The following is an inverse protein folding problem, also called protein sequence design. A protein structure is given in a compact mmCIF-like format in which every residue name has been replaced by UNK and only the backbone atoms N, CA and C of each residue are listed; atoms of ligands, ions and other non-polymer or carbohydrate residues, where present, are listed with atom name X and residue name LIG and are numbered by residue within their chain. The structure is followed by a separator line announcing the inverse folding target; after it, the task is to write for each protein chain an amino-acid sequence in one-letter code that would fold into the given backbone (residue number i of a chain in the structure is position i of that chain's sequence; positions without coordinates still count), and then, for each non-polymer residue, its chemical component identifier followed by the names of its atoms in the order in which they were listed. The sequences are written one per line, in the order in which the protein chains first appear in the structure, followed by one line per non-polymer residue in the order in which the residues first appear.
data_IF_424505457745
#
_entry.id   IF_424505457745
#
_cell.length_a   1.000
_cell.length_b   1.000
_cell.length_c   1.000
_cell.angle_alpha   90.00
_cell.angle_beta   90.00
_cell.angle_gamma   90.00
#
_symmetry.space_group_name_H-M   'P 1'
#
loop_
_entity.id
_entity.type
_entity.pdbx_description
1 polymer ?
#
# COMPACT_ATOMS: atom_id res chain seq x y z
N UNK A 1 5.33 -31.70 -2.25
CA UNK A 1 5.59 -32.06 -0.94
C UNK A 1 6.23 -33.36 -1.55
N UNK A 2 7.71 -32.95 -1.12
CA UNK A 2 8.52 -34.30 -1.55
C UNK A 2 9.27 -35.33 0.07
N UNK A 3 8.83 -36.45 -0.21
CA UNK A 3 8.53 -37.02 1.13
C UNK A 3 7.86 -36.62 2.53
N UNK A 4 7.19 -36.16 2.42
CA UNK A 4 6.35 -34.79 3.76
C UNK A 4 7.12 -34.06 4.13
N UNK A 5 7.65 -33.54 3.35
CA UNK A 5 8.67 -32.03 3.69
C UNK A 5 8.09 -31.34 2.55
N UNK A 6 7.88 -29.76 3.23
CA UNK A 6 7.49 -28.95 2.50
C UNK A 6 8.43 -27.72 2.66
N UNK A 7 9.07 -27.01 1.59
CA UNK A 7 10.18 -26.17 1.57
C UNK A 7 8.91 -24.76 1.36
N UNK A 8 9.62 -24.07 2.80
CA UNK A 8 8.87 -22.67 2.90
C UNK A 8 9.64 -21.64 2.83
N UNK A 9 9.42 -20.60 2.18
CA UNK A 9 10.33 -18.83 2.01
C UNK A 9 9.21 -17.99 2.52
N UNK A 10 9.74 -17.73 3.27
CA UNK A 10 8.80 -16.25 3.98
C UNK A 10 9.79 -14.93 3.91
N UNK A 11 9.34 -13.84 3.55
CA UNK A 11 10.04 -12.59 3.70
C UNK A 11 9.30 -12.32 4.73
N UNK A 12 10.07 -11.25 5.50
CA UNK A 12 10.19 -10.26 6.81
C UNK A 12 8.60 -10.09 6.81
N UNK A 13 7.43 -10.15 7.58
CA UNK A 13 6.40 -9.45 7.30
C UNK A 13 5.09 -10.83 6.73
N UNK A 14 5.86 -11.82 6.05
CA UNK A 14 5.02 -12.66 5.68
C UNK A 14 4.08 -13.95 6.64
N UNK A 15 2.77 -14.34 6.53
CA UNK A 15 2.66 -15.71 7.71
C UNK A 15 2.31 -16.23 6.17
N UNK A 16 1.88 -17.88 6.62
CA UNK A 16 1.48 -19.23 6.16
C UNK A 16 0.77 -19.74 6.91
N UNK A 17 -0.42 -20.09 6.17
CA UNK A 17 -1.23 -21.11 7.03
C UNK A 17 -1.18 -22.49 6.31
N UNK A 18 -0.47 -23.75 6.90
CA UNK A 18 -0.34 -24.82 6.55
C UNK A 18 -1.55 -25.73 6.88
N UNK A 19 -2.89 -26.62 6.18
CA UNK A 19 -3.13 -27.34 6.18
C UNK A 19 -2.98 -28.94 5.65
N UNK A 20 -2.63 -29.87 6.43
CA UNK A 20 -2.25 -31.16 5.96
C UNK A 20 -3.65 -31.77 5.51
N UNK A 21 -4.07 -32.96 4.94
CA UNK A 21 -5.41 -33.62 4.73
C UNK A 21 -4.54 -35.42 5.01
N UNK A 22 -5.49 -36.13 5.13
CA UNK A 22 -5.03 -37.50 5.24
C UNK A 22 -5.31 -38.27 3.68
N UNK A 23 -6.39 -38.25 2.64
CA UNK A 23 -6.36 -37.81 1.66
C UNK A 23 -5.70 -36.93 0.85
N UNK A 24 -5.53 -37.34 -0.48
CA UNK A 24 -5.12 -36.87 -1.85
C UNK A 24 -6.56 -35.54 -2.13
N UNK A 25 -6.04 -34.17 -1.83
CA UNK A 25 -6.97 -33.42 -2.24
C UNK A 25 -6.87 -32.53 -3.46
N UNK A 26 -7.50 -32.08 -4.35
CA UNK A 26 -7.51 -31.57 -5.61
C UNK A 26 -6.93 -29.85 -5.45
N UNK A 27 -7.23 -29.59 -3.75
CA UNK A 27 -6.74 -27.60 -3.52
C UNK A 27 -5.00 -27.70 -4.44
N UNK A 28 -5.88 -26.30 -5.44
CA UNK A 28 -4.63 -25.81 -5.59
C UNK A 28 -3.37 -24.75 -4.86
N UNK A 29 -2.77 -25.65 -4.53
CA UNK A 29 -2.04 -24.65 -3.44
C UNK A 29 -0.79 -23.38 -4.43
N UNK A 30 -1.28 -22.52 -3.88
CA UNK A 30 0.03 -21.30 -4.61
C UNK A 30 1.68 -21.80 -4.63
N UNK A 31 2.00 -20.90 -5.26
CA UNK A 31 3.55 -21.46 -5.72
C UNK A 31 4.18 -20.67 -4.41
N UNK A 32 4.57 -22.09 -3.24
CA UNK A 32 5.58 -21.78 -2.38
C UNK A 32 7.42 -21.37 -2.26
N UNK A 33 7.45 -21.58 -3.61
CA UNK A 33 8.78 -20.62 -4.10
C UNK A 33 8.81 -19.45 -5.27
N UNK A 34 8.40 -18.88 -4.85
CA UNK A 34 8.69 -17.26 -6.06
C UNK A 34 9.61 -16.50 -6.10
N UNK A 35 10.82 -16.74 -7.48
CA UNK A 35 11.72 -15.46 -7.18
C UNK A 35 11.71 -14.50 -7.76
N UNK A 36 11.72 -13.34 -7.43
CA UNK A 36 11.57 -11.77 -8.00
C UNK A 36 12.83 -11.38 -8.56
N UNK A 37 12.84 -11.51 -9.80
CA UNK A 37 14.37 -10.90 -11.04
C UNK A 37 13.67 -9.77 -11.89
N UNK A 38 14.99 -9.38 -12.73
CA UNK A 38 14.79 -8.38 -13.17
C UNK A 38 14.10 -7.11 -12.77
N UNK A 39 14.50 -6.28 -11.55
CA UNK A 39 13.76 -5.56 -11.10
C UNK A 39 13.21 -4.06 -12.21
N UNK A 40 12.43 -3.69 -12.05
CA UNK A 40 12.13 -2.48 -13.02
C UNK A 40 11.84 -1.22 -11.98
N UNK A 41 12.36 0.04 -11.94
CA UNK A 41 11.73 0.83 -10.90
C UNK A 41 10.57 1.78 -11.56
N UNK A 42 9.52 1.57 -11.32
CA UNK A 42 8.74 2.90 -11.79
C UNK A 42 8.77 3.81 -10.76
N UNK A 43 9.77 4.78 -10.97
CA UNK A 43 10.05 6.13 -9.76
C UNK A 43 9.82 7.62 -10.13
N UNK A 44 9.22 7.88 -11.61
CA UNK A 44 8.57 9.27 -12.03
C UNK A 44 7.41 9.54 -12.65
N UNK A 45 7.52 10.94 -12.66
CA UNK A 45 6.21 11.02 -13.19
C UNK A 45 4.98 10.93 -12.64
N UNK A 46 4.64 10.82 -10.92
CA UNK A 46 4.03 10.48 -10.32
C UNK A 46 2.82 11.84 -10.20
N UNK A 47 1.77 11.64 -10.31
CA UNK A 47 0.47 12.65 -10.40
C UNK A 47 -0.05 11.90 -8.79
N UNK A 48 -0.12 13.20 -7.30
CA UNK A 48 -1.22 12.17 -6.34
C UNK A 48 -2.12 13.60 -6.77
N UNK A 49 -4.05 12.95 -6.53
CA UNK A 49 -4.73 13.40 -6.40
C UNK A 49 -5.61 12.90 -5.06
N UNK A 50 -6.18 14.06 -4.09
CA UNK A 50 -6.87 13.26 -3.07
C UNK A 50 -8.24 12.66 -3.82
N UNK A 51 -9.04 10.99 -3.70
CA UNK A 51 -10.10 11.31 -3.74
C UNK A 51 -11.13 11.10 -2.66
N UNK A 52 -10.78 10.90 -1.96
CA UNK A 52 -11.25 11.50 0.09
C UNK A 52 -10.45 12.39 0.62
N UNK A 53 -10.35 13.03 1.58
CA UNK A 53 -9.50 13.73 2.26
C UNK A 53 -10.41 14.53 3.20
N UNK A 54 -10.10 14.83 4.50
CA UNK A 54 -10.37 15.93 5.70
C UNK A 54 -9.47 15.92 6.45
N UNK A 55 -8.87 17.55 6.60
CA UNK A 55 -9.90 18.33 5.47
C UNK A 55 -9.40 17.86 4.27
N UNK A 56 -10.28 18.73 3.60
CA UNK A 56 -10.23 18.71 1.59
C UNK A 56 -9.17 18.78 1.17
N UNK A 57 -8.05 18.08 0.67
CA UNK A 57 -7.08 18.60 -0.28
C UNK A 57 -7.25 18.70 -2.12
N UNK A 58 -7.67 19.58 -2.51
CA UNK A 58 -8.04 19.79 -3.85
C UNK A 58 -6.76 19.85 -5.10
N UNK A 59 -5.76 20.12 -4.25
CA UNK A 59 -4.66 20.40 -5.50
C UNK A 59 -3.78 18.86 -5.67
N UNK A 60 -3.73 18.86 -6.90
CA UNK A 60 -2.89 18.16 -7.29
C UNK A 60 -1.09 17.87 -7.28
N UNK A 61 -0.90 17.07 -7.00
CA UNK A 61 0.63 17.13 -6.59
C UNK A 61 1.34 16.33 -7.74
N UNK A 62 2.26 16.77 -8.65
CA UNK A 62 3.35 16.50 -9.36
C UNK A 62 4.57 15.95 -8.38
N UNK A 63 4.63 14.15 -8.41
CA UNK A 63 5.96 13.94 -7.53
C UNK A 63 6.73 13.52 -8.54
N UNK A 64 8.05 13.61 -8.25
CA UNK A 64 9.19 12.93 -8.98
C UNK A 64 9.75 12.19 -8.31
N UNK A 65 10.02 11.99 -6.72
CA UNK A 65 10.40 11.23 -6.10
C UNK A 65 9.14 10.91 -5.63
N UNK A 66 8.38 9.94 -5.08
CA UNK A 66 7.62 9.30 -3.46
C UNK A 66 8.06 10.32 -2.46
N UNK A 67 7.62 10.42 -2.11
CA UNK A 67 7.10 10.78 -0.28
C UNK A 67 6.58 10.98 0.68
N UNK A 68 6.30 10.99 1.52
CA UNK A 68 5.28 11.09 2.99
C UNK A 68 4.44 12.26 2.24
N UNK A 69 3.23 12.26 2.94
CA UNK A 69 2.36 13.55 2.29
C UNK A 69 2.76 14.46 3.55
N UNK A 70 3.33 14.21 4.32
CA UNK A 70 4.03 15.45 5.51
C UNK A 70 4.18 16.32 5.23
N UNK A 71 5.59 15.84 3.93
CA UNK A 71 6.19 16.52 3.27
C UNK A 71 6.37 17.57 2.20
N UNK A 72 4.75 17.42 1.61
CA UNK A 72 4.30 17.86 0.57
C UNK A 72 3.70 19.66 1.23
N UNK A 73 3.63 20.53 0.19
CA UNK A 73 3.42 21.88 0.10
C UNK A 73 1.75 22.15 0.85
N UNK A 74 1.99 22.47 1.75
CA UNK A 74 0.17 22.73 2.25
C UNK A 74 -0.39 21.89 3.65
N UNK A 75 -0.93 22.74 4.43
CA UNK A 75 -1.18 22.22 6.00
C UNK A 75 -2.53 20.96 5.72
N UNK A 76 -3.53 21.40 4.70
CA UNK A 76 -4.51 20.66 4.71
C UNK A 76 -3.63 19.34 4.00
N UNK A 77 -2.76 18.64 3.74
CA UNK A 77 -2.65 17.66 3.04
C UNK A 77 -1.47 16.60 4.64
N UNK A 78 -0.66 17.35 5.19
CA UNK A 78 -0.19 17.39 6.17
C UNK A 78 -0.90 16.47 7.31
N UNK A 79 -2.68 17.51 7.67
CA UNK A 79 -3.79 16.74 8.42
C UNK A 79 -4.74 16.10 8.30
N UNK A 80 -4.57 15.41 6.48
CA UNK A 80 -5.31 14.65 6.50
C UNK A 80 -5.37 13.51 6.26
N UNK A 81 -6.80 12.88 7.03
CA UNK A 81 -7.25 11.55 6.56
C UNK A 81 -7.82 11.35 5.30
N UNK A 82 -7.39 10.34 4.64
CA UNK A 82 -8.50 9.60 3.41
C UNK A 82 -7.33 8.68 2.46
N UNK A 83 -7.92 9.07 1.21
CA UNK A 83 -7.17 8.22 0.02
C UNK A 83 -6.81 9.01 -0.65
N UNK A 84 -5.69 8.82 -0.91
CA UNK A 84 -4.85 9.76 -2.42
C UNK A 84 -4.63 8.73 -3.21
N UNK A 85 -4.65 9.38 -4.42
CA UNK A 85 -5.06 8.51 -5.68
C UNK A 85 -3.28 8.45 -6.49
N UNK A 86 -2.56 7.95 -6.98
CA UNK A 86 -1.35 7.82 -7.67
C UNK A 86 -1.05 7.31 -9.19
N UNK A 87 -1.14 7.96 -9.67
CA UNK A 87 -0.95 7.59 -11.32
C UNK A 87 0.60 7.92 -11.95
N UNK A 88 1.15 7.06 -12.70
CA UNK A 88 1.76 7.46 -13.81
C UNK A 88 2.41 6.19 -14.93
N UNK A 89 2.88 6.37 -15.51
CA UNK A 89 2.82 5.36 -16.77
C UNK A 89 4.44 4.83 -16.85
N UNK A 90 4.56 3.35 -17.06
CA UNK A 90 5.95 3.03 -17.32
C UNK A 90 5.63 2.08 -18.38
N UNK A 91 7.24 1.73 -19.16
CA UNK A 91 7.28 1.28 -20.33
C UNK A 91 8.11 0.04 -19.97
N UNK A 92 7.68 -0.96 -20.44
CA UNK A 92 7.92 -2.79 -21.00
C UNK A 92 8.63 -2.80 -22.10
N UNK A 93 10.06 -2.76 -22.46
CA UNK A 93 10.89 -3.27 -23.45
C UNK A 93 10.26 -5.28 -24.43
N UNK A 94 9.86 -4.37 -25.83
CA UNK A 94 9.73 -5.96 -26.29
C UNK A 94 10.24 -6.50 -26.26
N UNK A 95 10.26 -7.94 -26.08
CA UNK A 95 11.02 -9.32 -25.90
C UNK A 95 10.88 -10.04 -27.27
N UNK A 96 11.74 -10.40 -27.78
CA UNK A 96 10.85 -11.61 -28.85
C UNK A 96 11.13 -13.00 -28.23
N UNK A 97 10.46 -13.14 -27.22
CA UNK A 97 10.34 -14.11 -26.42
C UNK A 97 8.96 -14.21 -26.04
N UNK A 98 8.33 -15.86 -26.75
CA UNK A 98 7.01 -15.78 -26.47
C UNK A 98 6.49 -16.56 -25.36
N UNK A 99 7.83 -16.15 -24.56
CA UNK A 99 7.20 -16.92 -23.30
C UNK A 99 6.17 -16.01 -22.43
N UNK A 100 5.35 -16.52 -21.46
CA UNK A 100 4.35 -15.49 -20.64
C UNK A 100 5.05 -14.97 -19.57
N UNK A 101 5.66 -14.05 -19.06
CA UNK A 101 6.65 -13.38 -18.21
C UNK A 101 5.32 -12.87 -17.30
N UNK A 102 5.13 -13.82 -16.20
CA UNK A 102 4.33 -13.40 -14.57
C UNK A 102 5.48 -12.36 -14.24
N UNK A 103 4.53 -11.64 -13.75
CA UNK A 103 4.63 -10.13 -12.75
C UNK A 103 4.59 -10.24 -11.41
N UNK A 104 5.27 -9.18 -11.29
CA UNK A 104 4.54 -8.98 -9.43
C UNK A 104 5.10 -7.41 -9.13
N UNK A 105 4.45 -6.53 -8.59
CA UNK A 105 4.64 -5.51 -8.35
C UNK A 105 5.33 -5.39 -6.65
N UNK A 106 6.10 -4.73 -6.35
CA UNK A 106 6.26 -4.31 -4.91
C UNK A 106 5.81 -2.79 -4.53
N UNK A 107 5.27 -2.80 -3.39
CA UNK A 107 4.93 -1.34 -3.49
C UNK A 107 6.01 -0.48 -2.47
N UNK A 108 6.74 -1.23 -1.75
CA UNK A 108 7.39 -0.79 -1.10
C UNK A 108 6.80 -0.24 0.73
N UNK A 109 7.08 0.57 0.68
CA UNK A 109 6.65 1.47 2.01
C UNK A 109 5.32 2.49 1.71
N UNK A 110 4.20 1.38 2.31
CA UNK A 110 3.01 2.00 1.95
C UNK A 110 2.52 2.45 3.36
N UNK A 111 1.71 3.30 3.26
CA UNK A 111 0.75 3.51 4.92
C UNK A 111 -0.52 4.14 4.31
N UNK A 112 -1.60 3.20 4.51
CA UNK A 112 -1.71 2.11 5.32
C UNK A 112 -1.66 1.05 4.49
N UNK A 113 -2.49 1.12 3.39
CA UNK A 113 -3.35 0.06 2.53
C UNK A 113 -3.51 1.03 1.64
N UNK A 114 -2.96 -0.07 0.23
CA UNK A 114 -3.22 0.25 -1.17
C UNK A 114 -4.14 -0.87 -2.07
N UNK A 115 -4.90 0.18 -2.82
CA UNK A 115 -5.70 -0.55 -4.30
C UNK A 115 -4.81 -0.57 -5.20
N UNK A 116 -4.44 -0.95 -6.03
CA UNK A 116 -3.43 -1.60 -7.30
C UNK A 116 -4.26 -1.66 -8.57
N UNK A 117 -4.63 -0.81 -9.98
CA UNK A 117 -4.77 -1.18 -10.91
C UNK A 117 -3.44 -0.98 -12.07
N UNK A 118 -3.58 -1.75 -12.57
CA UNK A 118 -2.37 -2.15 -14.23
C UNK A 118 -3.75 -1.62 -15.11
N UNK A 119 -3.10 -0.77 -16.07
CA UNK A 119 -3.66 -0.33 -17.64
C UNK A 119 -5.55 -1.00 -17.40
N UNK A 120 -6.00 0.28 -16.10
CA UNK A 120 -7.30 0.09 -15.59
C UNK A 120 -8.50 -1.59 -14.98
N UNK A 121 -7.36 -2.23 -15.28
CA UNK A 121 -7.69 -3.65 -14.36
C UNK A 121 -7.29 -4.07 -13.07
N UNK A 122 -8.45 -4.05 -11.91
CA UNK A 122 -8.14 -3.87 -10.71
C UNK A 122 -7.12 -5.36 -10.56
N UNK A 123 -5.90 -5.53 -9.44
CA UNK A 123 -4.83 -6.14 -9.85
C UNK A 123 -4.83 -6.59 -8.00
N UNK A 124 -5.34 -6.19 -7.06
CA UNK A 124 -5.70 -6.22 -5.89
C UNK A 124 -5.41 -5.50 -4.63
N UNK A 125 -5.36 -5.79 -3.50
CA UNK A 125 -5.22 -4.56 -2.21
C UNK A 125 -4.04 -5.18 -1.69
N UNK A 126 -3.34 -4.44 -1.37
CA UNK A 126 -1.96 -4.74 -0.73
C UNK A 126 -2.44 -4.01 1.07
N UNK A 127 -2.38 -4.93 2.12
CA UNK A 127 -3.11 -4.44 3.23
C UNK A 127 -1.82 -4.12 4.40
N UNK A 128 -1.06 -5.24 4.25
CA UNK A 128 0.09 -5.75 4.73
C UNK A 128 1.15 -6.56 4.28
N UNK A 129 2.37 -5.58 5.28
CA UNK A 129 3.96 -6.17 4.60
C UNK A 129 3.89 -7.66 4.32
N UNK A 130 4.62 -7.96 3.15
CA UNK A 130 5.17 -7.54 2.09
C UNK A 130 4.20 -6.66 1.13
N UNK A 131 4.26 -5.68 1.19
CA UNK A 131 3.25 -4.72 -0.38
C UNK A 131 3.50 -5.75 -1.88
N UNK A 132 3.30 -6.38 -1.49
CA UNK A 132 3.74 -7.61 -3.21
C UNK A 132 2.56 -7.60 -3.65
N UNK A 133 2.15 -7.56 -4.94
CA UNK A 133 0.70 -7.84 -5.50
C UNK A 133 1.50 -8.86 -6.85
N UNK A 134 0.91 -9.84 -7.27
CA UNK A 134 0.69 -10.31 -8.35
C UNK A 134 -0.05 -9.39 -9.33
N UNK A 135 0.62 -9.33 -10.88
CA UNK A 135 -0.14 -8.71 -11.75
C UNK A 135 -1.02 -9.00 -12.62
N UNK A 136 -1.11 -10.41 -12.16
CA UNK A 136 -2.73 -11.15 -13.52
C UNK A 136 -2.35 -10.98 -14.43
N UNK A 137 -1.37 -10.94 -15.36
CA UNK A 137 -1.50 -10.78 -17.03
C UNK A 137 -1.80 -9.67 -17.03
N UNK A 138 -1.82 -8.44 -16.44
CA UNK A 138 -1.93 -7.17 -17.02
C UNK A 138 -1.09 -6.29 -17.20
N UNK A 139 0.57 -6.53 -17.28
CA UNK A 139 1.41 -5.89 -17.80
C UNK A 139 1.39 -5.87 -19.40
N UNK A 140 1.49 -5.20 -20.24
CA UNK A 140 2.25 -5.79 -21.39
C UNK A 140 3.47 -5.20 -22.28
N UNK A 141 3.93 -5.38 -23.34
CA UNK A 141 4.94 -4.61 -23.85
C UNK A 141 4.92 -3.43 -24.33
N UNK A 142 5.38 -2.53 -24.23
CA UNK A 142 5.33 -1.07 -24.57
C UNK A 142 4.95 -0.48 -22.78
N UNK A 143 4.04 1.28 -23.58
CA UNK A 143 3.80 1.51 -22.77
C UNK A 143 2.15 1.04 -21.39
N UNK A 144 2.41 1.07 -20.34
CA UNK A 144 1.58 0.89 -19.32
C UNK A 144 0.85 1.72 -18.78
N UNK A 145 -0.36 2.18 -17.95
CA UNK A 145 -0.83 2.83 -16.97
C UNK A 145 -0.54 2.00 -15.54
N UNK A 146 -0.23 2.99 -14.59
CA UNK A 146 -0.85 2.75 -12.70
C UNK A 146 -0.97 3.56 -12.22
N UNK A 147 -2.26 3.11 -11.27
CA UNK A 147 -3.09 3.75 -10.96
C UNK A 147 -2.94 3.17 -9.08
N UNK A 148 -2.61 3.53 -7.95
CA UNK A 148 -2.32 3.33 -6.48
C UNK A 148 -3.34 4.08 -5.72
N UNK A 149 -4.33 3.83 -5.14
CA UNK A 149 -4.87 4.44 -4.34
C UNK A 149 -4.54 4.26 -2.59
N UNK A 150 -3.74 4.95 -2.16
CA UNK A 150 -3.53 4.83 -0.85
C UNK A 150 -3.77 5.71 0.40
N UNK A 151 -5.04 4.71 1.14
CA UNK A 151 -5.67 5.16 2.14
C UNK A 151 -5.05 5.39 3.60
N UNK A 152 -4.40 5.95 3.98
CA UNK A 152 -4.00 6.38 5.85
C UNK A 152 -4.87 6.11 6.73
N UNK A 153 -4.29 6.90 7.65
CA UNK A 153 -4.72 6.07 9.30
C UNK A 153 -5.25 7.69 9.71
N UNK A 154 -6.43 8.30 10.50
CA UNK A 154 -6.96 9.48 10.83
C UNK A 154 -5.96 9.92 11.96
N UNK A 155 -4.94 9.55 12.52
CA UNK A 155 -4.01 9.89 13.10
C UNK A 155 -3.49 11.46 13.36
N UNK A 156 -3.14 11.79 11.86
CA UNK A 156 -2.35 13.14 11.75
C UNK A 156 -3.83 14.10 12.16
N UNK A 157 -4.96 13.58 11.18
CA UNK A 157 -6.07 14.29 11.74
C UNK A 157 -6.79 14.33 13.19
N UNK A 158 -6.69 13.64 13.68
CA UNK A 158 -7.15 13.50 15.46
C UNK A 158 -6.38 14.70 15.76
N UNK A 159 -5.42 14.40 15.68
CA UNK A 159 -3.63 15.09 16.56
C UNK A 159 -3.97 16.91 16.10
N UNK A 160 -4.43 17.31 14.62
CA UNK A 160 -4.71 18.21 14.29
C UNK A 160 -5.96 18.60 14.64
N UNK A 161 -6.94 17.79 14.79
CA UNK A 161 -8.46 18.53 15.73
C UNK A 161 -8.05 19.28 17.08
N UNK A 162 -7.20 17.92 17.51
CA UNK A 162 -6.96 18.66 19.60
C UNK A 162 -5.96 19.73 19.34
N UNK A 163 -5.12 19.84 18.62
CA UNK A 163 -4.24 20.61 18.66
C UNK A 163 -4.88 22.66 18.38
N UNK A 164 -5.56 22.05 17.41
CA UNK A 164 -7.16 23.49 17.18
C UNK A 164 -7.77 23.46 18.42
N UNK A 165 -8.36 22.91 19.02
CA UNK A 165 -9.34 22.75 20.02
C UNK A 165 -10.79 22.34 19.09
N UNK A 166 -10.86 21.65 18.39
CA UNK A 166 -12.16 21.01 17.87
C UNK A 166 -12.19 20.07 18.25
N UNK A 167 -14.03 19.65 18.95
CA UNK A 167 -14.32 18.84 19.51
C UNK A 167 -15.01 17.47 18.21
N UNK A 168 -13.89 16.50 18.77
CA UNK A 168 -14.65 15.42 17.45
C UNK A 168 -14.59 14.23 17.95
N UNK A 169 -14.67 14.07 19.22
CA UNK A 169 -14.65 12.80 20.25
C UNK A 169 -16.61 13.06 20.30
N UNK A 170 -17.12 11.79 19.65
CA UNK A 170 -18.70 12.07 19.62
C UNK A 170 -18.94 10.62 21.38
N UNK A 171 -17.90 10.09 22.09
CA UNK A 171 -18.52 9.17 22.97
C UNK A 171 -16.93 9.57 23.80
N UNK A 172 -17.03 9.70 25.18
CA UNK A 172 -16.44 9.36 26.19
C UNK A 172 -15.82 7.45 26.45
N UNK A 173 -14.54 7.52 26.88
CA UNK A 173 -14.83 6.31 27.57
C UNK A 173 -15.58 5.91 28.56
N UNK A 174 -15.77 4.64 28.57
CA UNK A 174 -16.97 4.21 29.25
C UNK A 174 -16.26 3.78 30.72
N UNK A 175 -15.34 3.36 30.74
CA UNK A 175 -14.74 3.06 32.12
C UNK A 175 -14.42 4.59 32.37
N UNK A 176 -14.82 5.56 32.89
CA UNK A 176 -14.31 6.43 34.13
C UNK A 176 -14.14 5.51 35.49
N UNK A 177 -13.13 5.70 36.02
CA UNK A 177 -12.97 5.08 37.29
C UNK A 177 -12.17 5.84 38.57
N UNK A 178 -12.26 6.93 38.68
CA UNK A 178 -11.54 8.39 38.77
C UNK A 178 -11.82 9.74 38.43
N UNK A 179 -12.07 9.97 40.21
CA UNK A 179 -12.53 11.58 39.90
C UNK A 179 -11.54 12.59 39.31
N UNK A 180 -10.44 12.34 39.14
CA UNK A 180 -9.35 12.88 38.49
C UNK A 180 -9.14 12.65 37.33
N UNK A 181 -9.67 11.93 36.49
CA UNK A 181 -9.72 11.33 35.01
C UNK A 181 -9.93 12.66 34.08
N UNK A 182 -8.85 12.83 32.93
CA UNK A 182 -9.06 13.66 31.91
C UNK A 182 -8.76 13.07 30.77
N UNK A 183 -9.31 13.05 30.06
CA UNK A 183 -9.55 12.83 28.34
C UNK A 183 -8.27 12.89 28.03
N UNK A 184 -7.68 11.59 27.32
CA UNK A 184 -6.46 11.51 26.88
C UNK A 184 -7.22 12.83 25.41
N UNK A 185 -5.46 13.92 25.48
CA UNK A 185 -5.16 14.42 24.02
C UNK A 185 -4.12 13.89 23.17
N UNK A 186 -4.31 13.91 22.21
CA UNK A 186 -3.64 13.42 20.78
C UNK A 186 -2.58 15.03 20.77
N UNK A 187 -2.35 15.97 20.88
CA UNK A 187 -2.40 17.20 20.24
C UNK A 187 -0.20 17.08 20.32
N UNK A 188 -0.18 16.29 21.26
CA UNK A 188 1.49 16.15 21.38
C UNK A 188 2.13 14.99 20.50
N UNK A 189 1.21 14.24 19.93
CA UNK A 189 1.39 13.54 18.75
C UNK A 189 2.73 13.97 17.57
N UNK A 190 3.61 13.24 17.83
CA UNK A 190 4.22 13.38 16.28
C UNK A 190 3.95 12.84 15.20
N UNK A 191 4.11 13.20 13.81
CA UNK A 191 3.23 13.38 12.63
C UNK A 191 3.95 11.68 11.89
N UNK A 192 2.08 10.78 11.93
CA UNK A 192 2.28 9.82 11.30
C UNK A 192 2.90 9.92 9.75
N UNK A 193 4.09 9.11 9.55
CA UNK A 193 4.13 8.75 7.64
C UNK A 193 2.45 8.33 7.20
N UNK A 194 2.45 9.21 6.38
CA UNK A 194 1.20 8.55 5.13
C UNK A 194 1.32 8.67 3.87
N UNK A 195 0.99 8.05 2.53
CA UNK A 195 0.90 7.95 1.47
C UNK A 195 1.99 6.29 1.23
N UNK A 196 2.37 6.51 -0.52
CA UNK A 196 3.45 5.92 -0.52
C UNK A 196 4.97 6.51 -0.64
N UNK A 197 5.52 5.85 0.22
CA UNK A 197 6.88 6.90 1.05
C UNK A 197 7.99 6.39 -0.16
N UNK A 198 8.56 5.01 -0.39
CA UNK A 198 9.74 4.34 -1.61
C UNK A 198 9.29 4.43 -2.86
N UNK A 199 10.13 3.71 -3.43
CA UNK A 199 9.86 3.69 -4.92
C UNK A 199 9.13 2.36 -5.25
N UNK A 200 8.28 2.07 -6.19
CA UNK A 200 7.71 0.95 -6.60
C UNK A 200 8.53 0.16 -7.35
N UNK A 201 8.34 -1.34 -6.95
CA UNK A 201 9.28 -2.28 -8.25
C UNK A 201 8.50 -2.94 -8.83
N UNK A 202 8.95 -3.45 -9.92
CA UNK A 202 8.29 -4.24 -10.85
C UNK A 202 9.40 -5.43 -11.03
N UNK A 203 8.77 -6.99 -11.22
CA UNK A 203 9.90 -7.71 -11.02
C UNK A 203 9.15 -8.77 -11.83
N UNK A 204 10.02 -9.60 -12.71
CA UNK A 204 9.69 -10.81 -12.98
C UNK A 204 9.48 -12.07 -12.25
N UNK A 205 8.30 -12.75 -12.24
CA UNK A 205 8.50 -13.98 -11.56
C UNK A 205 8.98 -15.05 -12.07
N UNK A 206 9.71 -15.95 -11.36
CA UNK A 206 10.13 -17.33 -12.05
C UNK A 206 9.62 -18.27 -10.37
#
# INVERSE_FOLDING_TARGET
VNKGKVNINLRSGQSIILETFDEPTTIDAPALKQSYINPIEINRGWKLNFIESSPKVEREYNIDKLTTWERLSGDSVKETMGTGSYTTTFYIPYTKSKQDIQWAIDLGDVRESARVWINNKFIGCAWCVPFILDCNNTVKPGKNTIRIDVTNLPANRIAAMDRKGIKWRKFNEINVVDLNYKNTTYDQWEPVKSGLNSKVTLYQVK
#
